data_IF_177597315424
#
_entry.id   IF_177597315424
#
_cell.length_a   1.000
_cell.length_b   1.000
_cell.length_c   1.000
_cell.angle_alpha   90.00
_cell.angle_beta   90.00
_cell.angle_gamma   90.00
#
_symmetry.space_group_name_H-M   'P 1'
#
loop_
_entity.id
_entity.type
_entity.pdbx_description
1 polymer ?
#
# COMPACT_ATOMS: atom_id res chain seq x y z
N UNK A 1 -0.18 9.72 13.34
CA UNK A 1 -0.92 8.49 12.98
C UNK A 1 -0.14 8.20 11.95
N UNK A 2 0.33 7.01 12.17
CA UNK A 2 1.52 6.43 11.13
C UNK A 2 0.71 5.06 10.08
N UNK A 3 0.08 5.72 8.77
CA UNK A 3 -0.57 5.05 7.49
C UNK A 3 0.05 3.95 7.35
N UNK A 4 -0.16 2.70 7.62
CA UNK A 4 1.36 1.16 7.11
C UNK A 4 0.91 1.48 5.50
N UNK A 5 0.00 1.78 4.76
CA UNK A 5 0.09 1.72 3.16
C UNK A 5 0.38 2.75 2.64
N UNK A 6 1.14 3.42 1.57
CA UNK A 6 1.19 4.65 0.34
C UNK A 6 1.64 4.48 -0.56
N UNK A 7 0.59 5.06 -1.46
CA UNK A 7 0.56 5.78 -2.77
C UNK A 7 1.89 5.87 -2.93
N UNK A 8 2.81 5.29 -4.06
CA UNK A 8 3.65 5.94 -4.60
C UNK A 8 3.53 5.80 -5.93
N UNK A 9 4.54 6.98 -6.62
CA UNK A 9 4.66 7.20 -8.53
C UNK A 9 6.04 6.66 -8.77
N UNK A 10 5.51 5.25 -9.90
CA UNK A 10 6.36 4.96 -10.45
C UNK A 10 6.43 4.91 -11.85
N UNK A 11 7.34 5.05 -12.45
CA UNK A 11 7.93 5.48 -13.74
C UNK A 11 8.47 4.14 -14.65
N UNK A 12 7.40 3.30 -15.57
CA UNK A 12 8.07 2.63 -16.33
C UNK A 12 8.95 3.19 -16.86
N UNK A 13 10.33 2.54 -17.05
CA UNK A 13 11.74 2.70 -17.60
C UNK A 13 11.21 2.72 -18.97
N UNK A 14 10.49 2.31 -19.41
CA UNK A 14 10.40 0.77 -21.09
C UNK A 14 9.58 2.40 -21.84
N UNK A 15 8.36 2.69 -21.22
CA UNK A 15 7.38 3.57 -21.78
C UNK A 15 7.00 5.14 -21.38
N UNK A 16 7.96 5.43 -20.51
CA UNK A 16 8.10 6.57 -19.78
C UNK A 16 6.78 6.81 -18.81
N UNK A 17 5.68 6.06 -19.44
CA UNK A 17 4.26 5.94 -18.41
C UNK A 17 4.26 5.99 -16.88
N UNK A 18 3.84 6.73 -16.56
CA UNK A 18 2.98 6.86 -14.87
C UNK A 18 2.34 5.70 -14.49
N UNK A 19 2.58 5.12 -13.34
CA UNK A 19 2.26 4.12 -12.40
C UNK A 19 2.05 4.30 -11.05
N UNK A 20 1.31 4.48 -10.37
CA UNK A 20 0.62 4.57 -9.10
C UNK A 20 0.47 3.05 -8.34
N UNK A 21 1.38 2.80 -7.80
CA UNK A 21 1.13 1.62 -6.72
C UNK A 21 0.87 1.61 -5.16
N UNK A 22 0.29 1.31 -4.65
CA UNK A 22 0.16 1.00 -3.37
C UNK A 22 1.29 -0.02 -2.61
N UNK A 23 1.92 0.64 -1.43
CA UNK A 23 2.82 0.20 -0.87
C UNK A 23 3.09 -0.06 0.56
N UNK A 24 2.88 -1.54 1.20
CA UNK A 24 3.32 -1.85 2.49
C UNK A 24 4.12 -1.21 3.12
N UNK A 25 4.22 -0.34 4.55
CA UNK A 25 5.91 0.00 4.50
C UNK A 25 5.99 -0.62 6.20
N UNK A 26 5.07 -1.72 6.76
CA UNK A 26 5.83 -2.18 7.75
C UNK A 26 6.76 -3.32 6.95
N UNK A 27 6.07 -4.02 6.11
CA UNK A 27 6.24 -5.59 6.00
C UNK A 27 7.44 -5.37 5.35
N UNK A 28 8.33 -4.48 4.88
CA UNK A 28 8.79 -3.88 3.48
C UNK A 28 9.24 -4.40 2.09
N UNK A 29 8.24 -3.19 1.59
CA UNK A 29 8.63 -3.08 0.52
C UNK A 29 8.54 -3.55 -0.93
N UNK A 30 7.97 -3.28 -1.60
CA UNK A 30 7.80 -4.50 -2.94
C UNK A 30 7.04 -5.65 -3.29
N UNK A 31 7.12 -6.05 -2.66
CA UNK A 31 6.33 -7.77 -2.45
C UNK A 31 5.20 -8.01 -2.43
N UNK A 32 4.34 -7.16 -1.15
CA UNK A 32 3.15 -6.97 -1.71
C UNK A 32 2.38 -5.70 -2.14
N UNK A 33 2.80 -5.84 -3.66
CA UNK A 33 1.75 -4.92 -4.55
C UNK A 33 0.58 -5.86 -4.10
N UNK A 34 -0.35 -4.22 -3.54
CA UNK A 34 -1.78 -4.01 -3.92
C UNK A 34 -2.11 -3.82 -4.74
N UNK A 35 -1.53 -3.87 -6.03
CA UNK A 35 -2.06 -3.68 -7.72
C UNK A 35 -1.32 -2.43 -7.93
N UNK A 36 -1.18 -2.27 -9.45
CA UNK A 36 -0.40 -0.87 -10.21
C UNK A 36 -1.71 -0.41 -10.69
N UNK A 37 -1.70 1.11 -10.58
CA UNK A 37 -2.75 1.56 -11.51
C UNK A 37 -2.15 3.09 -12.19
N UNK A 38 -2.90 3.32 -13.32
CA UNK A 38 -3.09 4.00 -14.22
C UNK A 38 -3.46 5.73 -13.75
N UNK A 39 -4.37 5.55 -12.61
CA UNK A 39 -5.21 6.72 -11.83
C UNK A 39 -4.73 6.85 -10.75
N UNK A 40 -4.16 7.70 -10.31
CA UNK A 40 -3.84 8.37 -8.61
C UNK A 40 -5.40 8.00 -7.99
N UNK A 41 -6.19 8.30 -8.17
CA UNK A 41 -6.93 8.37 -7.42
C UNK A 41 -7.70 7.34 -7.16
N UNK A 42 -7.21 6.20 -8.13
CA UNK A 42 -8.06 4.78 -7.66
C UNK A 42 -7.35 4.13 -6.94
N UNK A 43 -5.76 3.93 -6.98
CA UNK A 43 -4.80 3.67 -5.59
C UNK A 43 -4.90 4.40 -5.13
N UNK A 44 -5.26 5.95 -4.52
CA UNK A 44 -5.76 6.72 -2.98
C UNK A 44 -7.21 5.79 -2.68
N UNK A 45 -8.24 5.30 -3.15
CA UNK A 45 -9.00 4.77 -3.06
C UNK A 45 -8.68 3.56 -2.27
N UNK A 46 -7.94 2.60 -2.72
CA UNK A 46 -7.49 1.62 -2.55
C UNK A 46 -6.49 1.44 -1.55
N UNK A 47 -5.46 2.95 -1.00
CA UNK A 47 -4.38 3.00 -0.47
C UNK A 47 -5.72 3.35 1.22
N UNK A 48 -6.85 4.14 1.12
CA UNK A 48 -7.33 4.49 2.37
C UNK A 48 -8.40 3.37 2.53
N UNK A 49 -8.74 2.20 1.94
CA UNK A 49 -9.43 0.93 2.36
C UNK A 49 -8.40 0.27 3.08
N UNK A 50 -7.14 0.15 2.75
CA UNK A 50 -5.92 -0.56 3.73
C UNK A 50 -6.08 0.03 4.33
N UNK A 51 -5.97 1.31 4.82
CA UNK A 51 -5.44 2.06 5.95
C UNK A 51 -6.55 2.01 6.78
N UNK A 52 -7.96 2.24 6.36
CA UNK A 52 -9.10 1.80 7.05
C UNK A 52 -9.22 0.07 7.96
N UNK A 53 -9.14 -0.61 7.19
CA UNK A 53 -9.39 -2.17 7.28
C UNK A 53 -8.04 -2.27 8.67
N UNK A 54 -6.66 -1.58 7.92
CA UNK A 54 -5.67 -1.99 9.23
C UNK A 54 -5.60 -0.51 10.24
N UNK A 55 -6.21 0.19 11.15
CA UNK A 55 -6.11 0.92 11.65
C UNK A 55 -5.59 0.47 13.00
N UNK A 56 -4.13 0.58 13.04
CA UNK A 56 -3.43 -0.41 14.44
C UNK A 56 -3.93 -1.54 14.71
N UNK A 57 -3.08 -2.55 14.58
CA UNK A 57 -2.95 -3.75 15.23
C UNK A 57 -2.05 -3.11 16.26
N UNK A 58 -2.86 -2.37 17.26
CA UNK A 58 -2.10 -2.46 18.51
C UNK A 58 -2.68 -3.57 19.70
N UNK A 59 -2.29 -4.50 19.64
CA UNK A 59 -2.96 -5.38 20.18
C UNK A 59 -3.81 -6.92 19.44
N UNK A 60 -3.33 -7.98 19.07
CA UNK A 60 -3.53 -9.12 20.14
C UNK A 60 -2.26 -9.80 19.65
N UNK A 61 -1.20 -10.53 20.86
CA UNK A 61 -0.22 -11.58 21.06
C UNK A 61 -1.84 -12.74 21.30
N UNK A 62 -1.70 -12.91 20.38
CA UNK A 62 -2.00 -14.78 20.63
C UNK A 62 -0.73 -15.91 20.47
N UNK A 63 0.28 -15.93 21.26
CA UNK A 63 0.62 -17.46 21.28
C UNK A 63 -0.04 -18.52 21.82
N UNK A 64 -0.38 -18.79 20.62
CA UNK A 64 -1.40 -20.41 21.01
C UNK A 64 -0.90 -21.34 19.80
N UNK A 65 -0.33 -22.94 20.12
CA UNK A 65 0.23 -23.10 21.09
C UNK A 65 1.46 -24.37 20.97
#
# INVERSE_FOLDING_TARGET
MHSRFRVIETTTLDDGSKRYRVVDLVEGGSASKHGVFVVRADAEVVCSLLNAEHPRERSVRYGTA
#
